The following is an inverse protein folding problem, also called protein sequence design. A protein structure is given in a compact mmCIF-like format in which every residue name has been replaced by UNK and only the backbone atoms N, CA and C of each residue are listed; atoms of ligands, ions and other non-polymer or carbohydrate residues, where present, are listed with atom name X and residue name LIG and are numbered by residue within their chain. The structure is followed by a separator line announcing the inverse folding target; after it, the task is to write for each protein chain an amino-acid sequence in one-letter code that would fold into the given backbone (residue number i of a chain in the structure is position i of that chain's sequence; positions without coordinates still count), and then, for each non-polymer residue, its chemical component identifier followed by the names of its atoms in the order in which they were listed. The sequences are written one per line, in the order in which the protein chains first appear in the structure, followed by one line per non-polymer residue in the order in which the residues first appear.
data_IF_940860026568
#
_entry.id   IF_940860026568
#
_cell.length_a   1.000
_cell.length_b   1.000
_cell.length_c   1.000
_cell.angle_alpha   90.00
_cell.angle_beta   90.00
_cell.angle_gamma   90.00
#
_symmetry.space_group_name_H-M   'P 1'
#
loop_
_entity.id
_entity.type
_entity.pdbx_description
1 polymer ?
#
# COMPACT_ATOMS: atom_id res chain seq x y z
N UNK A 1 -26.39 -10.66 -10.28
CA UNK A 1 -26.40 -12.16 -9.47
C UNK A 1 -27.31 -13.13 -10.49
N UNK A 2 -28.67 -12.42 -10.73
CA UNK A 2 -29.81 -13.70 -11.30
C UNK A 2 -29.27 -14.17 -12.80
N UNK A 3 -28.54 -13.12 -13.44
CA UNK A 3 -27.90 -13.51 -14.92
C UNK A 3 -26.76 -14.63 -14.09
N UNK A 4 -25.97 -15.02 -13.46
CA UNK A 4 -24.63 -15.52 -13.21
C UNK A 4 -25.25 -16.93 -12.57
N UNK A 5 -26.42 -17.03 -11.92
CA UNK A 5 -26.95 -18.21 -11.54
C UNK A 5 -28.51 -18.87 -12.42
N UNK A 6 -28.30 -18.47 -13.93
CA UNK A 6 -29.51 -18.71 -14.57
C UNK A 6 -28.79 -19.92 -15.67
N UNK A 7 -29.70 -20.04 -16.04
CA UNK A 7 -29.56 -21.05 -17.49
C UNK A 7 -28.34 -20.77 -18.46
N UNK A 8 -28.64 -19.23 -18.61
CA UNK A 8 -27.27 -18.59 -19.34
C UNK A 8 -26.21 -17.90 -18.90
N UNK A 9 -25.95 -18.32 -18.11
CA UNK A 9 -24.62 -18.13 -17.17
C UNK A 9 -23.17 -18.36 -18.34
N UNK A 10 -23.37 -19.29 -18.21
CA UNK A 10 -21.93 -19.93 -19.49
C UNK A 10 -21.69 -18.98 -20.92
N UNK A 11 -22.86 -19.05 -21.55
CA UNK A 11 -22.70 -18.10 -22.71
C UNK A 11 -22.27 -16.72 -22.21
N UNK A 12 -22.93 -15.80 -21.34
CA UNK A 12 -22.11 -14.75 -21.01
C UNK A 12 -21.00 -14.64 -20.17
N UNK A 13 -20.83 -15.96 -19.46
CA UNK A 13 -19.09 -15.62 -18.83
C UNK A 13 -18.25 -15.87 -20.07
N UNK A 14 -18.52 -16.96 -21.25
CA UNK A 14 -17.95 -17.06 -22.30
C UNK A 14 -17.53 -15.45 -22.89
N UNK A 15 -18.55 -14.48 -23.18
CA UNK A 15 -18.96 -13.57 -23.86
C UNK A 15 -17.82 -12.64 -23.29
N UNK A 16 -18.24 -12.25 -21.86
CA UNK A 16 -17.03 -11.27 -20.96
C UNK A 16 -15.63 -12.03 -21.26
N UNK A 17 -15.10 -13.33 -21.16
CA UNK A 17 -14.05 -14.02 -21.12
C UNK A 17 -13.28 -13.08 -22.36
N UNK A 18 -14.23 -13.33 -23.60
CA UNK A 18 -13.57 -13.53 -25.13
C UNK A 18 -13.15 -11.61 -25.29
N UNK A 19 -13.89 -10.42 -24.15
CA UNK A 19 -14.15 -9.48 -24.43
C UNK A 19 -12.80 -8.83 -23.60
N UNK A 20 -11.92 -9.58 -22.65
CA UNK A 20 -10.44 -9.38 -22.05
C UNK A 20 -10.69 -8.50 -21.14
N UNK A 21 -12.06 -8.24 -20.60
CA UNK A 21 -12.50 -7.09 -19.54
C UNK A 21 -11.50 -7.28 -17.90
N UNK A 22 -11.09 -6.74 -17.09
CA UNK A 22 -10.66 -6.77 -16.59
C UNK A 22 -11.82 -6.37 -15.26
N UNK A 23 -12.64 -7.64 -14.34
CA UNK A 23 -13.04 -7.19 -14.00
C UNK A 23 -13.29 -6.49 -12.47
N UNK A 24 -11.93 -6.72 -11.88
CA UNK A 24 -11.53 -5.70 -10.81
C UNK A 24 -11.53 -4.26 -11.64
N UNK A 25 -10.79 -3.96 -12.50
CA UNK A 25 -11.08 -2.90 -12.60
C UNK A 25 -12.05 -1.42 -12.69
N UNK A 26 -12.87 -2.47 -13.55
CA UNK A 26 -14.17 -2.11 -14.05
C UNK A 26 -14.95 -1.68 -12.67
N UNK A 27 -14.84 -2.75 -11.40
CA UNK A 27 -15.71 -2.65 -10.13
C UNK A 27 -14.93 -1.70 -9.36
N UNK A 28 -13.54 -1.44 -9.71
CA UNK A 28 -13.01 -0.24 -8.85
C UNK A 28 -13.49 1.42 -9.22
N UNK A 29 -13.45 1.06 -10.79
CA UNK A 29 -14.14 2.63 -11.30
C UNK A 29 -15.55 2.62 -11.18
N UNK A 30 -16.51 2.00 -11.22
CA UNK A 30 -18.05 2.25 -11.30
C UNK A 30 -19.01 1.91 -9.84
N UNK A 31 -17.90 0.73 -8.93
CA UNK A 31 -19.17 0.64 -7.88
C UNK A 31 -18.47 0.47 -6.70
N UNK A 32 -17.12 0.31 -6.53
CA UNK A 32 -16.43 0.55 -5.15
C UNK A 32 -16.35 1.81 -4.11
N UNK A 33 -17.05 1.27 -2.88
CA UNK A 33 -17.61 2.22 -1.81
C UNK A 33 -16.50 2.89 -1.20
N UNK A 34 -16.01 3.33 -1.06
CA UNK A 34 -14.48 3.98 -0.54
C UNK A 34 -14.82 4.69 0.22
N UNK A 35 -15.91 5.67 0.49
CA UNK A 35 -16.06 6.39 1.68
C UNK A 35 -16.51 5.86 3.10
N UNK A 36 -17.24 4.68 2.45
CA UNK A 36 -17.88 3.96 3.84
C UNK A 36 -17.62 2.27 3.99
N UNK A 37 -17.23 1.51 2.89
CA UNK A 37 -16.42 0.35 3.40
C UNK A 37 -15.30 -0.09 3.45
N UNK A 38 -14.32 1.63 2.37
CA UNK A 38 -13.04 1.51 2.75
C UNK A 38 -12.56 0.57 2.08
N UNK A 39 -12.82 0.12 0.59
CA UNK A 39 -12.48 -0.58 -0.13
C UNK A 39 -11.48 -0.30 -1.03
N UNK A 40 -10.09 -0.90 -0.81
CA UNK A 40 -8.87 -0.21 -1.57
C UNK A 40 -8.73 -1.55 -2.26
N UNK A 41 -7.96 -1.75 -3.20
CA UNK A 41 -7.80 -3.40 -4.04
C UNK A 41 -6.39 -3.48 -3.71
N UNK A 42 -6.05 -4.82 -3.62
CA UNK A 42 -4.60 -5.34 -3.45
C UNK A 42 -3.99 -5.41 -4.88
N UNK A 43 -3.15 -4.69 -4.89
CA UNK A 43 -1.94 -4.55 -6.31
C UNK A 43 -2.07 -5.81 -6.11
N UNK A 44 -1.52 -6.29 -7.50
CA UNK A 44 -1.18 -7.10 -8.70
C UNK A 44 0.59 -7.92 -7.78
N UNK A 45 1.38 -6.68 -7.58
CA UNK A 45 2.40 -6.96 -6.58
C UNK A 45 2.42 -7.78 -5.46
N UNK A 46 1.55 -6.99 -4.68
CA UNK A 46 1.20 -7.64 -3.21
C UNK A 46 0.98 -8.97 -3.26
N UNK A 47 -0.43 -9.32 -4.26
CA UNK A 47 -0.99 -10.48 -4.53
C UNK A 47 0.14 -11.95 -4.68
N UNK A 48 1.05 -11.60 -6.13
CA UNK A 48 1.99 -12.48 -6.21
C UNK A 48 3.29 -12.57 -4.88
N UNK A 49 3.17 -11.10 -4.35
CA UNK A 49 4.25 -11.89 -2.60
C UNK A 49 3.35 -12.20 -2.15
N UNK A 50 2.40 -12.80 -1.72
CA UNK A 50 1.63 -13.46 -0.59
C UNK A 50 1.26 -14.83 -1.40
N UNK A 51 1.18 -15.14 -2.61
CA UNK A 51 0.98 -15.96 -3.35
C UNK A 51 2.43 -17.08 -2.82
N UNK A 52 3.64 -16.44 -3.12
CA UNK A 52 4.62 -17.17 -2.95
C UNK A 52 5.14 -17.47 -1.49
N UNK A 53 4.85 -16.76 -0.89
CA UNK A 53 5.19 -16.67 0.55
C UNK A 53 4.24 -18.38 1.47
N UNK A 54 2.76 -17.48 0.49
CA UNK A 54 1.79 -19.11 1.19
C UNK A 54 2.23 -20.83 1.00
N UNK A 55 2.03 -21.07 1.88
CA UNK A 55 2.09 -23.01 2.06
C UNK A 55 1.42 -23.77 1.56
N UNK A 56 1.91 -24.85 0.77
CA UNK A 56 0.92 -26.08 -0.20
C UNK A 56 -0.29 -26.45 1.15
N UNK A 57 -1.18 -26.38 0.59
CA UNK A 57 -2.69 -26.84 1.21
C UNK A 57 -3.63 -26.01 0.73
N UNK A 58 -4.93 -26.40 1.56
CA UNK A 58 -5.83 -25.45 1.99
C UNK A 58 -5.69 -24.07 1.86
N UNK A 59 -6.26 -22.96 1.18
CA UNK A 59 -5.88 -21.92 1.56
C UNK A 59 -7.68 -21.21 1.61
N UNK A 60 -7.67 -20.09 2.68
CA UNK A 60 -9.04 -19.24 2.61
C UNK A 60 -8.58 -18.09 2.72
N UNK A 61 -9.11 -17.31 2.39
CA UNK A 61 -9.39 -15.90 1.80
C UNK A 61 -10.31 -14.82 2.78
N UNK A 62 -10.49 -14.44 3.85
CA UNK A 62 -11.60 -13.67 4.95
C UNK A 62 -11.58 -12.74 4.97
N UNK A 63 -11.36 -12.29 3.82
CA UNK A 63 -11.80 -10.99 3.39
C UNK A 63 -11.31 -10.19 2.04
N UNK A 64 -11.89 -11.37 0.69
CA UNK A 64 -11.32 -11.46 -0.25
C UNK A 64 -11.71 -10.17 -1.13
N UNK A 65 -12.44 -9.63 -0.97
CA UNK A 65 -13.62 -8.37 -1.69
C UNK A 65 -13.99 -9.09 -3.26
N UNK A 66 -13.01 -8.72 -4.49
CA UNK A 66 -13.30 -9.16 -5.43
C UNK A 66 -12.08 -10.29 -5.89
N UNK A 67 -11.82 -11.05 -4.86
CA UNK A 67 -11.15 -12.66 -4.99
C UNK A 67 -9.72 -12.37 -5.30
N UNK A 68 -9.32 -11.26 -5.39
CA UNK A 68 -7.74 -11.36 -6.41
C UNK A 68 -6.77 -11.95 -5.67
N UNK A 69 -7.15 -11.88 -4.06
CA UNK A 69 -5.50 -12.29 -3.86
C UNK A 69 -6.14 -14.08 -3.12
N UNK A 70 -6.95 -14.94 -3.17
CA UNK A 70 -7.44 -16.05 -3.22
C UNK A 70 -7.32 -16.71 -4.85
N UNK A 71 -7.02 -15.67 -6.02
CA UNK A 71 -7.05 -16.29 -7.14
C UNK A 71 -5.83 -16.27 -7.73
N UNK A 72 -4.84 -15.18 -6.91
CA UNK A 72 -3.28 -15.65 -7.29
C UNK A 72 -2.51 -16.58 -6.49
N UNK A 73 -3.35 -17.06 -5.55
CA UNK A 73 -2.64 -18.15 -4.89
C UNK A 73 -3.28 -19.40 -5.14
N UNK A 74 -4.40 -19.54 -5.85
CA UNK A 74 -5.03 -20.69 -6.35
C UNK A 74 -4.11 -20.70 -7.89
N UNK A 75 -3.41 -19.87 -8.52
CA UNK A 75 -3.02 -20.09 -9.95
C UNK A 75 -1.37 -20.32 -9.71
N UNK A 76 -0.68 -19.19 -8.41
CA UNK A 76 0.47 -20.32 -8.01
C UNK A 76 0.36 -21.52 -7.36
N UNK A 77 -0.38 -22.23 -6.79
CA UNK A 77 -0.70 -23.00 -5.78
C UNK A 77 -1.47 -24.26 -6.15
N UNK A 78 -2.19 -23.95 -7.14
CA UNK A 78 -2.86 -24.98 -8.00
C UNK A 78 -4.29 -25.18 -7.00
N UNK A 79 -4.37 -24.40 -5.79
CA UNK A 79 -5.36 -24.78 -5.08
C UNK A 79 -6.66 -24.14 -5.72
N UNK A 80 -7.98 -24.78 -4.54
CA UNK A 80 -9.49 -24.07 -4.95
C UNK A 80 -9.16 -22.70 -3.78
N UNK A 81 -10.52 -22.32 -4.41
CA UNK A 81 -10.18 -20.89 -4.10
C UNK A 81 -11.62 -20.89 -2.94
N UNK A 82 -11.27 -20.29 -1.87
CA UNK A 82 -11.76 -20.65 -0.47
C UNK A 82 -12.32 -19.04 -0.14
N UNK A 83 -13.46 -18.35 0.22
CA UNK A 83 -13.57 -17.02 0.65
C UNK A 83 -14.77 -16.35 0.86
N UNK A 84 -14.19 -15.42 1.87
CA UNK A 84 -15.17 -15.24 2.48
C UNK A 84 -15.73 -13.43 2.37
N UNK A 85 -16.47 -12.73 1.85
CA UNK A 85 -17.01 -11.43 1.84
C UNK A 85 -17.91 -11.19 2.21
N UNK A 86 -17.75 -9.97 2.88
CA UNK A 86 -19.21 -9.60 3.65
C UNK A 86 -20.26 -8.72 2.68
N UNK A 87 -19.90 -7.88 2.35
CA UNK A 87 -20.39 -6.79 0.56
C UNK A 87 -21.49 -7.48 -0.06
N UNK A 88 -22.66 -7.99 0.14
CA UNK A 88 -23.14 -8.53 -1.12
C UNK A 88 -22.99 -8.11 -2.72
N UNK A 89 -22.55 -6.61 -2.25
CA UNK A 89 -21.91 -5.65 -3.62
C UNK A 89 -20.85 -6.26 -4.49
N UNK A 90 -20.06 -6.70 -3.45
CA UNK A 90 -18.73 -7.41 -4.42
C UNK A 90 -18.72 -8.66 -4.92
N UNK A 91 -19.80 -9.61 -4.06
CA UNK A 91 -20.02 -11.13 -4.35
C UNK A 91 -20.36 -11.42 -5.89
N UNK A 92 -20.46 -10.72 -6.54
CA UNK A 92 -21.01 -11.05 -7.86
C UNK A 92 -19.71 -10.73 -9.01
N UNK A 93 -18.98 -9.59 -7.96
CA UNK A 93 -17.61 -9.71 -9.31
C UNK A 93 -17.03 -11.08 -8.65
N UNK A 94 -16.71 -10.90 -7.60
CA UNK A 94 -16.14 -12.15 -7.08
C UNK A 94 -16.25 -13.41 -7.97
N UNK A 95 -17.51 -13.45 -8.13
CA UNK A 95 -17.90 -14.81 -8.58
C UNK A 95 -17.88 -14.58 -10.09
N UNK A 96 -17.80 -13.24 -10.64
CA UNK A 96 -17.40 -13.36 -12.21
C UNK A 96 -16.24 -13.66 -12.48
N UNK A 97 -15.44 -12.68 -11.71
CA UNK A 97 -13.96 -13.03 -11.97
C UNK A 97 -13.35 -14.29 -11.72
N UNK A 98 -13.85 -15.39 -10.80
CA UNK A 98 -13.21 -17.04 -10.86
C UNK A 98 -14.18 -17.19 -11.77
N UNK A 99 -15.27 -17.07 -12.40
CA UNK A 99 -15.70 -17.80 -13.29
C UNK A 99 -15.08 -17.32 -14.87
N UNK A 100 -14.52 -16.03 -14.64
CA UNK A 100 -13.63 -15.95 -16.12
C UNK A 100 -12.36 -16.67 -16.31
N UNK A 101 -11.78 -16.64 -14.80
CA UNK A 101 -10.19 -17.14 -14.84
C UNK A 101 -10.37 -18.95 -14.67
N UNK A 102 -11.66 -19.52 -14.84
CA UNK A 102 -11.49 -21.14 -14.62
C UNK A 102 -11.42 -21.33 -13.04
N UNK A 103 -11.98 -20.13 -12.08
CA UNK A 103 -11.39 -21.41 -10.69
C UNK A 103 -12.80 -22.10 -10.23
N UNK A 104 -11.82 -23.08 -9.75
CA UNK A 104 -12.93 -24.11 -8.88
C UNK A 104 -12.89 -23.61 -7.13
N UNK A 105 -14.31 -23.91 -6.79
CA UNK A 105 -13.69 -23.61 -4.70
C UNK A 105 -15.36 -22.97 -4.40
N UNK A 106 -15.43 -22.43 -3.42
CA UNK A 106 -16.34 -21.95 -2.87
C UNK A 106 -15.76 -20.10 -2.29
N UNK A 107 -17.57 -19.67 -2.63
CA UNK A 107 -17.38 -17.90 -2.26
C UNK A 107 -18.46 -17.72 -1.25
N UNK A 108 -18.66 -17.79 -0.27
CA UNK A 108 -19.74 -17.10 0.68
C UNK A 108 -19.75 -15.48 1.11
N UNK A 109 -21.24 -15.63 1.11
CA UNK A 109 -21.49 -14.20 1.87
C UNK A 109 -21.00 -14.52 3.14
N UNK A 110 -20.33 -13.91 3.82
CA UNK A 110 -20.11 -13.79 5.24
C UNK A 110 -19.13 -12.74 5.95
N UNK A 111 -19.87 -12.77 7.19
CA UNK A 111 -19.27 -12.17 8.54
C UNK A 111 -17.51 -12.92 9.01
N UNK A 112 -16.56 -12.96 9.03
CA UNK A 112 -15.57 -13.76 9.66
C UNK A 112 -15.13 -13.47 10.99
N UNK A 113 -15.65 -11.84 11.19
CA UNK A 113 -15.34 -11.50 12.33
C UNK A 113 -16.77 -12.20 13.75
N UNK A 114 -17.72 -11.83 13.13
CA UNK A 114 -19.05 -12.97 13.75
C UNK A 114 -19.06 -14.06 14.07
N UNK A 115 -18.60 -14.47 12.94
CA UNK A 115 -17.93 -16.15 12.42
C UNK A 115 -19.62 -16.56 11.94
N UNK A 116 -20.23 -15.78 10.92
CA UNK A 116 -21.41 -15.88 10.28
C UNK A 116 -21.43 -16.07 8.95
N UNK A 117 -21.57 -17.34 8.55
CA UNK A 117 -22.14 -17.48 6.84
C UNK A 117 -23.46 -17.20 6.38
N UNK A 118 -23.95 -16.63 5.25
CA UNK A 118 -25.38 -16.39 5.39
C UNK A 118 -25.38 -17.38 3.63
N UNK A 119 -24.76 -16.90 2.71
CA UNK A 119 -24.98 -17.60 1.58
C UNK A 119 -23.75 -18.57 1.36
N UNK A 120 -23.94 -19.35 0.14
CA UNK A 120 -22.08 -19.93 -0.18
C UNK A 120 -22.58 -20.38 -1.93
N UNK A 121 -22.02 -20.35 -2.81
CA UNK A 121 -21.53 -20.34 -4.25
C UNK A 121 -21.02 -20.84 -4.01
N UNK A 122 -20.70 -22.59 -4.70
CA UNK A 122 -19.44 -23.21 -6.02
C UNK A 122 -19.27 -23.01 -6.85
N UNK A 123 -17.98 -22.40 -7.02
CA UNK A 123 -17.45 -22.19 -8.45
C UNK A 123 -17.05 -23.70 -9.14
N UNK A 124 -17.44 -23.88 -9.92
CA UNK A 124 -17.09 -25.56 -10.51
C UNK A 124 -16.63 -25.36 -12.50
N UNK A 125 -15.49 -26.00 -12.53
CA UNK A 125 -14.62 -25.49 -14.00
C UNK A 125 -15.90 -26.55 -14.84
N UNK A 126 -15.83 -26.00 -16.08
CA UNK A 126 -16.15 -25.95 -17.18
C UNK A 126 -15.51 -25.78 -18.27
N UNK A 127 -14.44 -26.73 -18.88
CA UNK A 127 -13.48 -26.37 -19.73
C UNK A 127 -12.55 -24.91 -19.50
N UNK A 128 -12.39 -23.94 -20.19
CA UNK A 128 -11.54 -22.74 -19.68
C UNK A 128 -12.36 -21.96 -18.83
N UNK A 129 -13.77 -22.04 -18.65
CA UNK A 129 -14.13 -21.08 -17.41
C UNK A 129 -14.38 -21.74 -16.25
N UNK A 130 -15.57 -21.37 -15.42
CA UNK A 130 -16.34 -22.02 -14.83
C UNK A 130 -17.92 -21.40 -14.48
N UNK A 131 -18.51 -22.11 -13.57
CA UNK A 131 -19.74 -21.77 -13.23
C UNK A 131 -20.28 -21.94 -12.22
N UNK A 132 -21.14 -21.02 -11.33
CA UNK A 132 -21.24 -20.51 -10.18
C UNK A 132 -22.62 -21.02 -9.84
N UNK A 133 -22.70 -21.98 -8.84
CA UNK A 133 -24.33 -22.71 -8.48
C UNK A 133 -24.25 -21.81 -6.63
N UNK A 134 -25.24 -21.66 -6.40
CA UNK A 134 -26.00 -21.52 -5.20
C UNK A 134 -25.82 -23.11 -4.46
N UNK A 135 -25.39 -23.34 -3.18
CA UNK A 135 -25.08 -24.56 -3.01
C UNK A 135 -25.47 -24.52 -1.34
N UNK A 136 -25.58 -25.58 -0.49
CA UNK A 136 -25.82 -25.22 1.45
C UNK A 136 -24.59 -24.17 1.72
N UNK A 137 -25.17 -23.19 2.68
CA UNK A 137 -24.19 -22.75 3.56
C UNK A 137 -22.75 -23.79 4.25
N UNK A 138 -21.85 -23.13 4.06
CA UNK A 138 -20.43 -23.62 4.32
C UNK A 138 -19.97 -23.08 5.68
N UNK A 139 -19.86 -23.30 6.80
CA UNK A 139 -19.32 -22.12 7.85
C UNK A 139 -17.87 -23.04 7.64
N UNK A 140 -17.15 -21.80 8.20
CA UNK A 140 -15.87 -21.76 8.30
C UNK A 140 -14.99 -22.71 8.81
N UNK A 141 -14.33 -23.19 7.79
CA UNK A 141 -13.68 -24.76 8.44
C UNK A 141 -11.93 -24.61 9.29
N UNK A 142 -10.61 -25.24 8.79
CA UNK A 142 -9.30 -25.30 8.78
C UNK A 142 -9.00 -25.33 7.92
N UNK A 143 -8.14 -24.13 7.75
CA UNK A 143 -7.12 -24.19 6.47
C UNK A 143 -5.66 -24.13 6.87
N UNK A 144 -4.88 -24.85 6.20
CA UNK A 144 -3.54 -24.51 6.03
C UNK A 144 -2.90 -23.41 5.94
N UNK A 145 -3.60 -22.38 5.35
CA UNK A 145 -2.86 -21.41 5.00
C UNK A 145 -4.46 -20.02 5.01
N UNK A 146 -4.14 -18.76 6.05
CA UNK A 146 -5.54 -18.40 6.05
C UNK A 146 -4.44 -16.94 5.35
N UNK A 147 -4.92 -16.16 4.31
CA UNK A 147 -4.98 -15.10 3.95
C UNK A 147 -5.96 -13.81 3.88
N UNK A 148 -5.65 -12.47 4.28
CA UNK A 148 -6.19 -11.44 4.14
C UNK A 148 -5.86 -10.51 4.03
N UNK A 149 -6.55 -9.13 3.47
CA UNK A 149 -6.66 -7.77 3.44
C UNK A 149 -7.61 -7.14 3.64
N UNK A 150 -8.00 -7.27 5.39
CA UNK A 150 -8.78 -6.65 5.92
C UNK A 150 -9.10 -5.04 5.57
N UNK A 151 -10.22 -4.51 5.94
CA UNK A 151 -10.54 -2.85 5.88
C UNK A 151 -9.88 -2.59 6.80
N UNK A 152 -9.01 -1.44 6.78
CA UNK A 152 -7.86 -0.79 8.15
C UNK A 152 -9.15 -0.22 8.71
N UNK A 153 -8.66 -0.72 10.16
CA UNK A 153 -9.13 0.05 11.29
C UNK A 153 -10.56 0.10 11.39
N UNK A 154 -11.49 -0.53 10.87
CA UNK A 154 -12.04 -0.55 10.79
C UNK A 154 -13.15 -0.36 12.01
N UNK A 155 -14.19 0.28 12.15
CA UNK A 155 -15.39 -0.16 13.26
C UNK A 155 -15.98 -1.21 13.68
N UNK A 156 -15.91 -1.36 15.00
CA UNK A 156 -16.76 -2.44 15.46
C UNK A 156 -17.53 -2.61 16.60
N UNK A 157 -18.28 -1.51 17.13
CA UNK A 157 -19.00 -1.52 17.47
C UNK A 157 -19.64 -2.19 18.51
N UNK A 158 -20.24 -3.52 17.91
CA UNK A 158 -20.90 -4.50 19.36
C UNK A 158 -19.31 -5.69 19.25
N UNK A 159 -18.68 -5.20 19.59
CA UNK A 159 -17.13 -6.33 20.39
C UNK A 159 -17.61 -7.22 21.42
N UNK A 160 -18.02 -6.24 22.12
CA UNK A 160 -18.26 -6.55 23.91
C UNK A 160 -19.03 -7.86 23.75
N UNK A 161 -20.26 -8.48 22.94
CA UNK A 161 -20.53 -9.41 22.13
C UNK A 161 -19.59 -10.72 21.51
N UNK A 162 -18.74 -9.81 21.17
CA UNK A 162 -17.25 -11.10 20.25
C UNK A 162 -15.93 -11.09 20.91
N UNK A 163 -16.00 -12.05 21.53
CA UNK A 163 -14.65 -12.73 22.20
C UNK A 163 -13.97 -13.72 21.05
N UNK A 164 -12.75 -13.19 20.90
CA UNK A 164 -12.15 -14.01 19.71
C UNK A 164 -10.92 -14.40 20.77
N UNK A 165 -10.18 -15.99 20.84
CA UNK A 165 -9.08 -16.34 21.97
C UNK A 165 -9.37 -15.59 23.12
N UNK A 166 -10.29 -15.03 23.98
CA UNK A 166 -10.51 -14.56 25.26
C UNK A 166 -10.28 -13.03 25.18
N UNK A 167 -9.96 -12.39 23.96
CA UNK A 167 -9.75 -11.03 23.44
C UNK A 167 -11.42 -10.35 23.07
N UNK A 168 -11.45 -9.21 24.12
CA UNK A 168 -12.18 -8.07 23.35
C UNK A 168 -11.75 -7.26 22.08
N UNK A 169 -12.00 -7.33 21.47
CA UNK A 169 -11.30 -6.66 19.90
C UNK A 169 -11.97 -4.73 20.30
N UNK A 170 -10.61 -3.76 20.06
CA UNK A 170 -11.28 -2.59 20.26
C UNK A 170 -12.00 -1.93 19.48
N UNK A 171 -13.28 -1.47 19.80
CA UNK A 171 -14.35 -1.06 18.89
C UNK A 171 -14.00 0.21 18.12
N UNK A 172 -13.09 0.62 17.84
CA UNK A 172 -12.60 1.58 17.05
C UNK A 172 -11.65 0.95 15.85
N UNK A 173 -10.69 0.16 16.40
CA UNK A 173 -10.43 -0.68 14.93
C UNK A 173 -9.98 -2.19 15.46
N UNK A 174 -10.33 -2.95 14.17
CA UNK A 174 -10.67 -4.50 14.18
C UNK A 174 -9.64 -4.88 13.82
N UNK A 175 -8.58 -4.49 13.71
CA UNK A 175 -7.59 -4.84 12.60
C UNK A 175 -6.72 -6.24 13.36
N UNK A 176 -6.72 -6.17 14.72
CA UNK A 176 -6.52 -7.14 15.42
C UNK A 176 -7.34 -8.47 15.56
N UNK A 177 -8.57 -8.21 16.24
CA UNK A 177 -9.68 -9.45 16.01
C UNK A 177 -9.72 -10.01 14.29
N UNK A 178 -9.21 -9.28 13.24
CA UNK A 178 -9.54 -10.63 11.71
C UNK A 178 -7.94 -11.32 12.17
N UNK A 179 -7.03 -10.93 12.36
CA UNK A 179 -5.84 -11.89 13.14
C UNK A 179 -5.93 -12.81 13.80
N UNK A 180 -7.00 -12.69 15.32
CA UNK A 180 -7.55 -13.89 16.01
C UNK A 180 -8.32 -14.54 15.52
N UNK A 181 -9.49 -14.22 14.77
CA UNK A 181 -10.19 -14.94 14.06
C UNK A 181 -9.49 -15.71 13.02
N UNK A 182 -8.43 -15.02 12.05
CA UNK A 182 -7.54 -15.93 11.30
C UNK A 182 -6.86 -17.18 12.39
N UNK A 183 -6.54 -16.57 12.83
CA UNK A 183 -5.48 -17.67 14.27
C UNK A 183 -6.48 -18.70 14.38
N UNK A 184 -7.52 -18.87 14.72
CA UNK A 184 -8.73 -19.98 15.22
C UNK A 184 -8.89 -20.85 13.83
N UNK A 185 -8.81 -20.36 12.50
CA UNK A 185 -8.94 -20.98 11.68
C UNK A 185 -7.46 -21.42 10.60
N UNK A 186 -6.20 -21.33 11.27
CA UNK A 186 -5.07 -21.84 10.29
C UNK A 186 -4.89 -23.33 11.10
N UNK A 187 -4.33 -24.44 9.86
CA UNK A 187 -3.06 -25.10 10.85
C UNK A 187 -2.35 -24.63 10.54
N UNK A 188 -1.57 -24.10 9.53
CA UNK A 188 -0.10 -23.61 8.90
C UNK A 188 0.32 -22.11 9.56
N UNK A 189 0.27 -21.51 8.14
CA UNK A 189 0.74 -19.88 8.48
C UNK A 189 -0.65 -19.42 7.95
N UNK A 190 -0.63 -17.76 8.60
CA UNK A 190 -1.90 -17.03 8.13
C UNK A 190 -0.69 -15.28 7.76
N UNK A 191 -1.17 -14.85 6.72
CA UNK A 191 -0.61 -13.96 6.01
C UNK A 191 -1.39 -12.74 6.05
N UNK A 192 -1.21 -11.80 7.16
CA UNK A 192 -2.32 -10.78 6.96
C UNK A 192 -2.18 -9.27 6.05
N UNK A 193 -2.39 -8.42 5.92
CA UNK A 193 -2.20 -7.02 4.76
C UNK A 193 -2.76 -6.28 5.68
N UNK A 194 -2.02 -5.16 6.66
CA UNK A 194 -2.34 -4.89 8.11
C UNK A 194 -1.60 -3.42 7.83
N UNK A 195 -2.50 -1.97 7.93
CA UNK A 195 -1.46 -0.64 8.46
C UNK A 195 -0.46 -1.21 9.40
N UNK A 196 0.63 -0.14 9.30
CA UNK A 196 1.79 0.22 10.13
C UNK A 196 1.38 0.37 11.49
N UNK A 197 0.19 1.17 12.17
CA UNK A 197 0.14 0.88 13.29
C UNK A 197 -0.63 -0.05 14.37
N UNK A 198 -0.74 -1.11 13.56
CA UNK A 198 -0.58 -2.61 14.59
C UNK A 198 0.37 -3.04 14.79
N UNK A 199 1.65 -2.26 14.68
CA UNK A 199 2.70 -2.69 14.99
C UNK A 199 3.16 -2.20 16.44
N UNK A 200 2.38 -0.53 16.48
CA UNK A 200 2.95 -0.05 17.96
C UNK A 200 1.53 0.64 18.34
N UNK A 201 0.26 0.28 18.38
CA UNK A 201 -0.43 0.70 18.65
C UNK A 201 -0.53 0.02 20.30
N UNK A 202 -1.08 0.98 21.33
CA UNK A 202 -0.81 0.77 22.61
C UNK A 202 -2.68 -0.66 23.25
N UNK A 203 -3.02 0.14 24.08
CA UNK A 203 -4.25 0.15 25.00
C UNK A 203 -4.36 -1.63 24.66
N UNK A 204 -5.60 -2.16 24.27
CA UNK A 204 -6.38 -3.11 24.15
C UNK A 204 -5.64 -4.09 22.63
N UNK A 205 -5.19 -3.52 21.93
CA UNK A 205 -4.12 -3.59 20.95
C UNK A 205 -2.38 -4.11 20.86
N UNK A 206 -2.16 -3.49 22.04
CA UNK A 206 -0.90 -3.72 22.66
C UNK A 206 -1.06 -5.12 23.27
N UNK A 207 -1.75 -5.45 24.71
CA UNK A 207 -2.68 -6.44 24.85
C UNK A 207 -2.42 -8.08 24.43
N UNK A 208 -3.00 -7.13 23.09
CA UNK A 208 -3.30 -9.04 22.24
C UNK A 208 -1.75 -8.90 21.06
N UNK A 209 -1.38 -7.75 20.96
CA UNK A 209 0.09 -7.95 20.51
C UNK A 209 1.02 -8.71 21.39
N UNK A 210 1.21 -8.11 22.82
CA UNK A 210 1.86 -9.04 23.35
C UNK A 210 1.91 -10.41 23.98
N UNK A 211 0.23 -10.80 23.71
CA UNK A 211 -0.28 -11.96 24.08
C UNK A 211 0.29 -13.23 22.35
N UNK A 212 0.60 -12.18 21.65
CA UNK A 212 0.52 -12.92 20.08
C UNK A 212 2.17 -12.97 20.26
N UNK A 213 3.05 -12.16 20.89
CA UNK A 213 4.41 -12.37 20.81
C UNK A 213 4.89 -13.59 21.85
N UNK A 214 4.79 -13.48 23.02
CA UNK A 214 4.76 -14.60 23.90
C UNK A 214 4.26 -15.91 23.93
N UNK A 215 3.16 -15.92 22.93
CA UNK A 215 2.67 -17.51 22.73
C UNK A 215 3.84 -17.81 21.23
N UNK A 216 4.36 -16.97 20.74
CA UNK A 216 5.70 -16.92 19.79
C UNK A 216 4.73 -17.50 18.25
N UNK A 217 3.72 -16.69 18.10
CA UNK A 217 2.66 -16.45 16.95
C UNK A 217 2.97 -16.31 15.47
N UNK A 218 3.60 -14.93 15.75
CA UNK A 218 3.98 -13.74 15.40
C UNK A 218 5.71 -14.43 14.51
N UNK A 219 5.91 -14.65 13.36
CA UNK A 219 6.77 -15.19 12.84
C UNK A 219 7.69 -13.97 11.87
N UNK A 220 6.91 -13.35 11.60
CA UNK A 220 7.49 -12.09 10.46
C UNK A 220 6.82 -11.06 10.62
N UNK A 221 7.26 -9.85 10.74
CA UNK A 221 7.07 -8.48 10.11
C UNK A 221 7.62 -7.53 8.31
N UNK A 222 7.29 -7.84 7.90
CA UNK A 222 7.40 -7.45 6.47
C UNK A 222 6.80 -5.97 6.23
N UNK A 223 7.55 -4.71 5.82
CA UNK A 223 7.10 -3.62 5.67
C UNK A 223 7.21 -3.69 3.99
N UNK A 224 6.13 -2.60 3.04
CA UNK A 224 5.53 -2.68 1.93
C UNK A 224 6.42 -1.57 1.63
N UNK A 225 6.92 -1.61 0.51
CA UNK A 225 6.54 0.26 -0.18
C UNK A 225 5.79 0.82 -0.17
N UNK A 226 6.04 2.28 0.20
CA UNK A 226 4.74 3.47 -0.17
C UNK A 226 3.97 3.32 -1.23
N UNK A 227 2.99 4.07 -1.15
CA UNK A 227 2.02 3.81 -2.22
C UNK A 227 1.62 3.46 -3.18
N UNK A 228 1.78 1.78 -2.79
CA UNK A 228 1.18 0.75 -3.35
C UNK A 228 -0.44 0.30 -3.78
N UNK A 229 -1.01 1.33 -2.87
CA UNK A 229 -2.61 1.35 -3.10
C UNK A 229 -2.51 2.82 -3.98
N UNK A 230 -3.99 2.48 -4.54
CA UNK A 230 -4.61 3.47 -5.30
C UNK A 230 -5.22 4.75 -4.19
N UNK A 231 -5.43 4.45 -3.09
CA UNK A 231 -6.64 4.82 -2.14
C UNK A 231 -6.37 5.43 -0.98
N UNK A 232 -4.88 5.00 -0.75
CA UNK A 232 -4.11 5.62 0.68
C UNK A 232 -2.56 5.58 0.65
N UNK A 233 -2.16 6.75 1.07
CA UNK A 233 -1.01 6.72 1.86
C UNK A 233 -0.11 6.02 2.75
N UNK A 234 -1.01 5.54 3.44
CA UNK A 234 -0.68 4.66 4.80
C UNK A 234 0.48 3.73 4.78
N UNK A 235 1.42 3.49 5.27
CA UNK A 235 2.13 2.36 5.11
C UNK A 235 1.71 1.37 5.65
N UNK A 236 1.79 0.33 4.98
CA UNK A 236 1.45 -1.46 4.92
C UNK A 236 2.63 -1.89 5.23
N UNK A 237 1.98 -3.04 6.21
CA UNK A 237 3.29 -4.55 6.35
C UNK A 237 2.04 -5.35 5.97
N UNK A 238 3.45 -6.88 5.58
CA UNK A 238 2.60 -8.17 6.10
C UNK A 238 2.56 -8.60 7.21
N UNK A 239 2.13 -8.72 7.99
CA UNK A 239 2.21 -9.78 9.40
C UNK A 239 2.22 -11.09 9.20
N UNK A 240 2.77 -12.03 9.47
CA UNK A 240 3.04 -13.42 9.37
C UNK A 240 2.97 -14.31 10.59
N UNK A 241 1.60 -14.90 10.69
CA UNK A 241 1.42 -16.29 12.31
C UNK A 241 1.75 -17.28 11.13
N UNK A 242 2.68 -17.97 12.07
CA UNK A 242 2.99 -19.43 12.17
C UNK A 242 2.63 -20.21 13.94
N UNK A 243 2.68 -21.32 14.10
CA UNK A 243 2.85 -21.64 15.75
C UNK A 243 4.30 -22.12 15.87
N UNK A 244 4.34 -21.63 17.05
CA UNK A 244 6.01 -21.95 17.82
C UNK A 244 7.15 -21.17 16.73
N UNK A 245 7.07 -20.53 16.73
CA UNK A 245 7.98 -19.64 15.57
C UNK A 245 9.11 -19.42 16.61
N UNK A 246 10.32 -19.61 15.67
CA UNK A 246 11.60 -19.65 17.15
C UNK A 246 12.29 -18.22 17.56
N UNK A 247 11.81 -17.06 16.35
CA UNK A 247 12.22 -15.77 16.87
C UNK A 247 11.46 -15.14 15.51
N UNK A 248 11.36 -13.75 15.75
CA UNK A 248 10.52 -13.10 14.69
C UNK A 248 11.81 -12.29 13.88
N UNK A 249 11.33 -12.76 12.27
CA UNK A 249 11.95 -11.83 10.98
C UNK A 249 11.45 -10.50 10.60
N UNK A 250 12.06 -9.78 10.46
CA UNK A 250 11.50 -8.45 10.38
C UNK A 250 12.49 -8.09 8.84
N UNK A 251 11.75 -7.56 7.85
CA UNK A 251 12.12 -6.90 6.60
C UNK A 251 11.24 -5.69 6.11
N UNK A 252 12.57 -4.58 6.17
CA UNK A 252 12.43 -3.06 5.68
C UNK A 252 12.05 -3.76 4.21
N UNK A 253 11.16 -3.64 3.20
CA UNK A 253 10.96 -3.38 1.64
C UNK A 253 10.48 -2.39 1.66
N UNK A 254 10.62 -1.02 2.25
CA UNK A 254 10.09 0.29 1.95
C UNK A 254 10.85 0.68 0.40
N UNK A 255 11.85 0.38 -0.06
CA UNK A 255 12.52 0.47 -1.18
C UNK A 255 12.30 -0.02 -2.28
N UNK A 256 11.20 -1.38 -2.22
CA UNK A 256 11.61 -2.06 -3.16
C UNK A 256 10.51 -2.04 -4.01
N UNK A 257 10.50 -0.89 -4.84
CA UNK A 257 9.51 -0.18 -5.52
C UNK A 257 9.82 0.45 -6.94
N UNK A 258 9.01 0.50 -8.24
CA UNK A 258 9.33 0.93 -9.10
C UNK A 258 8.44 2.36 -9.50
N UNK A 259 8.50 2.97 -9.52
CA UNK A 259 8.09 4.76 -9.45
C UNK A 259 6.84 4.39 -10.47
N UNK A 260 5.61 4.58 -10.11
CA UNK A 260 4.33 4.82 -11.67
C UNK A 260 3.59 5.94 -11.26
N UNK A 261 2.94 6.46 -12.17
CA UNK A 261 2.34 8.14 -11.92
C UNK A 261 1.10 7.98 -10.54
N UNK A 262 0.37 7.21 -10.79
CA UNK A 262 -0.75 7.13 -10.25
C UNK A 262 -0.52 6.79 -8.57
N UNK A 263 0.48 5.14 -8.71
CA UNK A 263 0.69 4.41 -7.20
C UNK A 263 1.91 3.52 -7.82
N UNK A 264 2.60 3.56 -6.54
CA UNK A 264 4.42 2.83 -6.60
C UNK A 264 3.59 0.95 -7.13
N UNK A 265 4.41 0.38 -7.54
CA UNK A 265 4.55 -1.36 -7.40
C UNK A 265 5.86 -1.53 -7.33
N UNK A 266 6.05 -2.75 -7.46
CA UNK A 266 7.00 -4.16 -7.22
C UNK A 266 7.09 -4.80 -8.74
N UNK A 267 8.24 -4.62 -8.60
CA UNK A 267 8.50 -5.96 -10.42
C UNK A 267 9.10 -7.39 -9.95
N UNK A 268 9.14 -8.55 -10.66
CA UNK A 268 9.51 -9.63 -10.01
C UNK A 268 10.34 -10.18 -9.37
N UNK A 269 11.85 -9.22 -9.91
CA UNK A 269 12.94 -9.12 -8.88
C UNK A 269 12.53 -8.50 -7.48
N UNK A 270 11.99 -7.75 -7.09
CA UNK A 270 11.40 -7.27 -5.79
C UNK A 270 10.75 -7.69 -4.82
N UNK A 271 9.82 -9.01 -5.66
CA UNK A 271 8.86 -9.84 -5.28
C UNK A 271 9.86 -10.50 -4.59
N UNK A 272 10.73 -11.31 -5.87
CA UNK A 272 11.70 -12.78 -5.78
C UNK A 272 12.82 -12.04 -4.47
N UNK A 273 13.12 -10.86 -4.08
CA UNK A 273 14.36 -10.70 -3.18
C UNK A 273 13.54 -10.75 -1.42
N UNK A 274 12.44 -10.18 -1.78
CA UNK A 274 11.58 -10.17 -0.68
C UNK A 274 11.69 -11.77 0.29
N UNK A 275 10.67 -12.99 -0.48
CA UNK A 275 10.56 -13.94 -0.93
C UNK A 275 11.86 -14.91 -0.51
N UNK A 276 12.98 -14.53 -1.11
CA UNK A 276 14.21 -15.07 -0.77
C UNK A 276 14.75 -14.18 0.71
N UNK A 277 14.53 -13.33 0.93
CA UNK A 277 14.93 -12.86 2.23
C UNK A 277 13.67 -13.68 3.51
N UNK A 278 12.79 -13.79 2.78
CA UNK A 278 11.58 -14.31 4.37
C UNK A 278 12.45 -16.08 4.12
N UNK A 279 12.10 -16.63 2.83
CA UNK A 279 12.90 -18.00 2.69
C UNK A 279 14.36 -18.62 3.82
N UNK A 280 15.05 -17.48 3.32
CA UNK A 280 16.62 -17.76 4.36
C UNK A 280 16.82 -17.09 5.71
N UNK A 281 15.73 -17.03 6.39
CA UNK A 281 15.36 -16.04 7.44
C UNK A 281 16.82 -16.30 8.00
N UNK A 282 17.40 -14.61 7.40
CA UNK A 282 18.93 -14.44 8.13
C UNK A 282 18.67 -12.99 8.18
N UNK A 283 19.85 -12.59 8.92
CA UNK A 283 20.36 -10.81 8.94
C UNK A 283 20.64 -10.28 7.47
N UNK A 284 20.38 -9.48 7.05
CA UNK A 284 20.69 -8.62 5.75
C UNK A 284 20.94 -7.01 6.22
N UNK A 285 22.15 -7.17 5.78
CA UNK A 285 22.70 -5.40 6.16
C UNK A 285 21.19 -4.71 5.98
N UNK A 286 20.86 -3.64 6.77
CA UNK A 286 19.96 -2.49 6.40
C UNK A 286 18.36 -3.43 5.79
N UNK A 287 18.39 -4.39 5.13
CA UNK A 287 17.39 -4.93 5.02
C UNK A 287 16.07 -5.99 5.87
N UNK A 288 17.01 -6.94 6.58
CA UNK A 288 16.09 -7.88 7.18
C UNK A 288 17.62 -7.75 9.02
N UNK A 289 16.58 -8.31 9.89
CA UNK A 289 16.80 -8.69 11.08
C UNK A 289 15.99 -10.20 11.55
N UNK A 290 16.42 -10.87 11.90
CA UNK A 290 16.07 -11.90 13.08
C UNK A 290 16.12 -11.73 14.37
N UNK A 291 15.08 -11.75 15.09
CA UNK A 291 14.96 -11.02 16.68
C UNK A 291 14.74 -11.97 17.28
N UNK A 292 14.97 -11.85 18.38
CA UNK A 292 14.82 -12.96 19.46
C UNK A 292 13.98 -12.06 20.44
N UNK A 293 12.99 -12.74 20.99
CA UNK A 293 11.72 -12.68 21.86
C UNK A 293 12.39 -12.01 23.01
N UNK A 294 13.48 -11.94 23.65
CA UNK A 294 13.91 -11.13 24.56
C UNK A 294 14.43 -9.59 23.99
N UNK A 295 14.89 -9.61 22.98
CA UNK A 295 15.02 -7.93 22.34
C UNK A 295 12.97 -7.71 21.86
N UNK A 296 12.79 -7.93 21.29
CA UNK A 296 11.56 -7.81 21.34
C UNK A 296 10.76 -7.29 22.62
N UNK A 297 11.00 -8.21 24.10
CA UNK A 297 10.75 -7.97 25.24
C UNK A 297 11.39 -6.47 25.45
N UNK A 298 12.21 -6.25 25.21
CA UNK A 298 13.14 -5.09 25.91
C UNK A 298 12.91 -3.82 24.88
N UNK A 299 12.48 -4.08 23.57
CA UNK A 299 11.41 -3.31 22.63
C UNK A 299 10.23 -2.87 23.13
N UNK A 300 9.38 -3.15 24.15
CA UNK A 300 8.03 -2.76 25.03
C UNK A 300 7.01 -3.86 24.41
N UNK A 301 7.45 -5.15 23.29
CA UNK A 301 6.60 -5.79 22.01
C UNK A 301 6.35 -4.72 21.37
N UNK A 302 6.87 -3.62 20.90
CA UNK A 302 6.88 -2.66 19.69
C UNK A 302 7.54 -3.70 18.79
N UNK A 303 6.76 -3.62 17.58
CA UNK A 303 7.60 -4.17 16.29
C UNK A 303 7.43 -3.45 15.28
N UNK A 304 7.40 -2.37 15.52
CA UNK A 304 7.80 -1.36 14.11
C UNK A 304 9.61 -1.56 14.29
N UNK A 305 9.18 -1.35 12.52
CA UNK A 305 10.49 -2.26 11.76
C UNK A 305 11.89 -1.22 11.98
N UNK A 306 11.76 -0.18 11.78
CA UNK A 306 13.21 0.82 12.06
C UNK A 306 13.65 0.23 13.32
N UNK A 307 13.12 0.06 14.70
CA UNK A 307 13.72 -0.76 15.92
C UNK A 307 14.59 -1.76 15.79
N UNK A 308 14.52 -2.72 15.07
CA UNK A 308 15.10 -4.04 13.98
C UNK A 308 15.99 -3.74 12.92
N UNK A 309 15.16 -3.01 12.03
CA UNK A 309 15.95 -3.13 11.01
C UNK A 309 16.49 -1.45 10.76
N UNK A 310 18.17 -1.34 10.77
CA UNK A 310 18.33 0.51 10.56
C UNK A 310 18.56 0.59 9.08
N UNK A 311 18.01 0.80 8.04
CA UNK A 311 17.54 1.12 6.77
C UNK A 311 18.64 2.27 6.57
N UNK A 312 18.79 3.51 7.29
CA UNK A 312 19.29 4.69 7.21
C UNK A 312 20.99 4.58 6.56
N UNK A 313 21.00 5.11 5.11
CA UNK A 313 21.72 5.66 4.70
C UNK A 313 22.18 7.13 4.80
N UNK A 314 23.76 7.36 5.33
CA UNK A 314 24.05 8.12 5.39
C UNK A 314 24.00 9.20 3.88
N UNK A 315 23.10 9.85 3.46
CA UNK A 315 23.54 10.93 1.83
C UNK A 315 24.77 11.10 2.00
N UNK A 316 25.70 10.95 0.83
CA UNK A 316 26.73 11.62 0.69
C UNK A 316 26.63 12.80 0.35
N UNK A 317 27.24 13.37 1.46
CA UNK A 317 26.96 15.20 1.21
C UNK A 317 27.20 15.56 0.04
N UNK A 318 26.99 16.45 -1.03
CA UNK A 318 27.01 16.77 -1.93
C UNK A 318 28.36 17.46 -2.05
N UNK A 319 29.58 17.35 -3.46
CA UNK A 319 30.73 18.12 -3.03
C UNK A 319 30.34 19.80 -3.00
N UNK A 320 31.01 20.21 -2.13
CA UNK A 320 30.99 21.67 -1.97
C UNK A 320 31.46 22.84 -3.26
N UNK A 321 32.49 22.26 -3.86
CA UNK A 321 32.71 22.83 -4.97
C UNK A 321 32.06 22.59 -5.78
N UNK A 322 31.04 21.78 -6.16
CA UNK A 322 30.54 21.31 -7.56
C UNK A 322 28.81 22.55 -6.98
N UNK A 323 28.28 22.32 -5.69
CA UNK A 323 27.66 23.52 -4.81
C UNK A 323 28.12 24.84 -5.45
N UNK A 324 29.18 25.12 -4.88
CA UNK A 324 29.67 26.54 -5.23
C UNK A 324 29.72 26.87 -6.17
N UNK A 325 30.21 26.22 -7.53
CA UNK A 325 30.30 26.52 -9.09
C UNK A 325 28.64 26.81 -9.47
N UNK A 326 27.69 25.55 -8.68
CA UNK A 326 26.41 25.76 -9.79
C UNK A 326 25.80 27.09 -9.41
N UNK A 327 26.24 27.40 -7.94
CA UNK A 327 25.56 28.48 -7.16
C UNK A 327 25.90 30.09 -8.21
N UNK A 328 27.35 29.96 -8.24
CA UNK A 328 27.69 30.88 -9.65
C UNK A 328 26.90 31.19 -10.57
N UNK A 329 26.93 29.60 -11.36
CA UNK A 329 26.36 29.83 -13.05
C UNK A 329 24.74 30.32 -12.34
N UNK A 330 24.29 29.73 -11.28
CA UNK A 330 22.65 30.19 -11.45
C UNK A 330 22.55 31.56 -11.55
N UNK A 331 23.59 31.87 -10.54
CA UNK A 331 23.91 33.77 -10.09
C UNK A 331 23.84 34.32 -11.25
N UNK A 332 24.94 33.89 -12.12
CA UNK A 332 25.06 34.47 -13.91
C UNK A 332 23.95 34.41 -14.89
N UNK A 333 23.06 33.57 -14.88
CA UNK A 333 21.86 33.09 -15.50
C UNK A 333 20.99 33.87 -15.00
N UNK A 334 20.92 34.32 -13.72
CA UNK A 334 19.54 35.43 -13.27
C UNK A 334 20.05 36.70 -13.80
N UNK A 335 21.36 36.71 -13.70
CA UNK A 335 21.63 38.20 -14.37
C UNK A 335 21.13 38.15 -15.77
N UNK A 336 21.84 37.18 -16.46
CA UNK A 336 21.58 37.77 -17.86
C UNK A 336 20.00 37.31 -18.14
N UNK A 337 19.33 36.45 -17.68
CA UNK A 337 17.79 36.49 -18.10
C UNK A 337 17.60 38.23 -17.53
N UNK A 338 17.24 38.64 -16.23
CA UNK A 338 16.85 39.55 -15.52
C UNK A 338 17.45 40.91 -16.36
N UNK A 339 18.35 40.81 -17.04
CA UNK A 339 18.99 41.72 -18.01
C UNK A 339 18.26 42.10 -19.47
N UNK A 340 18.33 40.47 -19.96
CA UNK A 340 17.26 40.78 -21.16
C UNK A 340 15.81 40.63 -20.91
N UNK A 341 14.93 40.60 -19.66
CA UNK A 341 13.61 40.83 -19.48
C UNK A 341 13.89 42.28 -19.06
N UNK A 342 14.66 42.80 -18.68
CA UNK A 342 14.80 44.65 -18.37
C UNK A 342 14.99 45.34 -19.81
N UNK A 343 15.78 45.03 -20.46
CA UNK A 343 15.79 44.93 -22.11
C UNK A 343 14.03 45.36 -22.96
N UNK A 344 13.46 43.86 -22.85
CA UNK A 344 12.35 43.15 -23.76
C UNK A 344 10.94 44.46 -23.11
N UNK A 345 11.23 44.86 -21.73
CA UNK A 345 10.03 45.66 -20.90
C UNK A 345 10.46 47.14 -21.42
N UNK A 346 11.52 47.34 -21.80
CA UNK A 346 11.87 48.82 -22.12
C UNK A 346 11.52 48.98 -24.02
N UNK A 347 11.11 47.94 -24.48
CA UNK A 347 11.25 47.82 -26.20
C UNK A 347 9.88 47.69 -26.06
N UNK A 348 8.64 47.62 -24.73
CA UNK A 348 7.10 47.73 -25.00
C UNK A 348 6.36 48.71 -24.85
N UNK A 349 5.60 49.06 -26.08
CA UNK A 349 4.79 49.57 -26.14
C UNK A 349 3.19 49.76 -25.72
N UNK A 350 2.46 50.73 -25.55
CA UNK A 350 0.81 50.27 -24.91
C UNK A 350 0.10 51.52 -25.02
N UNK A 351 -1.01 51.30 -24.29
CA UNK A 351 -1.82 52.81 -23.66
C UNK A 351 -0.84 53.39 -22.54
N UNK A 352 -1.02 54.74 -22.59
CA UNK A 352 -0.83 55.15 -20.90
C UNK A 352 -0.89 54.64 -19.77
N UNK A 353 -1.78 54.15 -19.64
CA UNK A 353 -2.35 53.04 -18.24
C UNK A 353 -1.08 51.84 -18.12
N UNK A 354 -1.22 51.31 -19.44
CA UNK A 354 0.00 50.10 -19.85
C UNK A 354 1.54 50.24 -19.37
N UNK A 355 1.74 51.91 -19.85
CA UNK A 355 3.15 52.61 -19.84
C UNK A 355 3.69 52.74 -18.23
N UNK A 356 2.67 53.07 -17.84
CA UNK A 356 2.74 53.35 -15.92
C UNK A 356 3.13 52.25 -15.56
N UNK A 357 2.55 50.98 -15.37
CA UNK A 357 2.80 49.95 -15.25
C UNK A 357 3.98 49.25 -15.60
N UNK A 358 4.15 49.01 -16.93
CA UNK A 358 5.68 48.71 -17.39
C UNK A 358 7.21 49.55 -16.69
N UNK A 359 6.90 51.01 -16.90
CA UNK A 359 7.75 51.62 -15.72
C UNK A 359 8.50 50.75 -14.00
N UNK A 360 6.99 51.46 -13.91
CA UNK A 360 6.52 50.62 -12.40
C UNK A 360 7.10 49.10 -12.14
N UNK A 361 7.46 47.62 -12.81
CA UNK A 361 8.34 46.44 -12.99
C UNK A 361 9.45 46.81 -13.48
N UNK A 362 9.65 47.51 -14.43
CA UNK A 362 11.37 47.48 -15.06
C UNK A 362 12.30 48.30 -14.11
N UNK A 363 11.74 49.51 -13.04
CA UNK A 363 12.45 50.01 -12.08
C UNK A 363 13.25 48.37 -11.05
N UNK A 364 11.95 48.03 -10.88
CA UNK A 364 11.92 47.00 -9.79
C UNK A 364 13.35 45.88 -10.19
N UNK A 365 13.01 45.74 -11.59
CA UNK A 365 13.98 43.89 -12.18
C UNK A 365 15.29 44.81 -13.00
N UNK A 366 16.02 46.23 -12.75
CA UNK A 366 16.68 46.88 -12.64
C UNK A 366 17.64 46.26 -12.75
N UNK A 367 18.99 45.87 -13.15
CA UNK A 367 20.23 45.17 -12.75
C UNK A 367 20.97 45.97 -12.02
N UNK A 368 21.31 45.28 -10.71
CA UNK A 368 22.11 46.35 -9.90
C UNK A 368 23.58 46.65 -10.77
N UNK A 369 23.85 47.67 -10.35
CA UNK A 369 25.31 48.87 -11.16
C UNK A 369 26.23 47.89 -10.78
N UNK A 370 27.47 47.65 -11.75
CA UNK A 370 28.64 47.29 -11.54
C UNK A 370 29.49 48.75 -10.49
N UNK A 371 30.30 47.60 -9.60
CA UNK A 371 31.23 48.50 -8.75
C UNK A 371 31.67 50.12 -9.64
N UNK A 372 32.01 50.00 -10.92
CA UNK A 372 32.57 51.14 -12.24
C UNK A 372 31.79 52.01 -11.98
N UNK A 373 30.88 51.55 -12.73
CA UNK A 373 29.05 52.76 -12.68
C UNK A 373 29.19 53.48 -11.28
N UNK A 374 29.25 52.92 -10.46
CA UNK A 374 28.78 53.87 -9.00
C UNK A 374 30.22 54.68 -8.77
N UNK A 375 30.91 54.13 -9.22
CA UNK A 375 32.80 55.18 -8.90
C UNK A 375 32.26 56.34 -10.06
N UNK A 376 32.02 55.66 -11.74
CA UNK A 376 31.85 56.75 -12.18
C UNK A 376 30.94 58.04 -12.31
N UNK A 377 29.87 57.83 -11.41
CA UNK A 377 28.95 58.85 -10.93
C UNK A 377 29.84 59.78 -9.89
N UNK A 378 30.90 59.34 -9.33
CA UNK A 378 31.37 60.15 -7.81
C UNK A 378 32.03 60.70 -9.01
N UNK A 379 32.81 60.74 -9.52
CA UNK A 379 33.97 61.23 -10.42
C UNK A 379 33.31 62.98 -10.89
N UNK A 380 31.59 62.75 -11.47
CA UNK A 380 30.93 63.71 -11.97
C UNK A 380 30.26 64.65 -11.50
N UNK A 381 30.12 64.53 -10.19
CA UNK A 381 29.52 65.33 -8.59
C UNK A 381 30.62 66.02 -8.04
N UNK A 382 31.50 66.43 -7.86
CA UNK A 382 32.68 67.39 -6.77
C UNK A 382 33.33 67.97 -7.78
N UNK A 383 33.29 68.46 -8.41
CA UNK A 383 33.94 69.92 -9.06
C UNK A 383 33.02 71.29 -8.77
N UNK A 384 33.41 72.34 -8.18
CA UNK A 384 32.99 73.14 -7.72
C UNK A 384 31.55 73.25 -6.64
N UNK A 385 32.61 73.38 -5.40
CA UNK A 385 31.44 74.35 -4.18
C UNK A 385 32.64 74.41 -3.24
N UNK A 386 33.85 74.70 -3.13
CA UNK A 386 34.57 75.45 -2.46
C UNK A 386 34.26 76.60 -1.25
N UNK A 387 34.45 76.87 -0.18
CA UNK A 387 34.46 77.76 0.51
C UNK A 387 33.05 78.73 1.66
N UNK A 388 33.43 77.76 2.53
CA UNK A 388 33.22 78.65 3.62
C UNK A 388 34.03 77.47 5.25
#
# INVERSE_FOLDING_TARGET
MDTLLSDQAEDIIRKIKNEDIDIRDTFQEEQGDRKELKQDFTPDCICNLVAKLTEKGSCIDMCSGTGVLSKAVAKENGTQVEEYEYSTRTIPFALLDACVNGLEGNISHADCLRNAAWETYAVKQVGDISIPKKTEKREMGMYDNVIMNPPYSMKFPDAEEFQIMGFTIPKAKADYGFLLRGIERMKGRLIAILPHGVLFRGAGEGKIREYLIKNKLISAVIGLPDKLFLSTNIPVCLVIIEKESPDILFIDASKEFVKKSAQNDMADGQVTKIVEAFKKRKDIDKYAHVAEYKEVQKNDYNLNIPRYVDSFEEEQLPDIETILNNLKEIDSEEEKTRKALYEMLGDLTGSEEDMIHIKKHRNIIRPKRTKKELTEQMELGDIFADVL
#
